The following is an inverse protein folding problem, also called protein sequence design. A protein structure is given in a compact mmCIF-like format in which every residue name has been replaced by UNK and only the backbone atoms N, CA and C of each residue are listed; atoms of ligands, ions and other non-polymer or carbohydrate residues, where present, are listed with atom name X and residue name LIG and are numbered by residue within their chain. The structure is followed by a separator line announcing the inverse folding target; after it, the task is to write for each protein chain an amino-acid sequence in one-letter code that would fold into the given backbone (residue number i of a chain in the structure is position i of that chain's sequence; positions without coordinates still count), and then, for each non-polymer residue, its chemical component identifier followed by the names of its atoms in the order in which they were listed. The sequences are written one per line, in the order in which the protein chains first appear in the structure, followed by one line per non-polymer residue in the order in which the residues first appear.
data_IF_859414447956
#
_entry.id   IF_859414447956
#
_cell.length_a   1.000
_cell.length_b   1.000
_cell.length_c   1.000
_cell.angle_alpha   90.00
_cell.angle_beta   90.00
_cell.angle_gamma   90.00
#
_symmetry.space_group_name_H-M   'P 1'
#
loop_
_entity.id
_entity.type
_entity.pdbx_description
1 polymer ?
#
# COMPACT_ATOMS: atom_id res chain seq x y z
N UNK A 1 -35.89 21.77 32.94
CA UNK A 1 -36.56 21.07 32.03
C UNK A 1 -35.74 20.89 30.67
N UNK A 2 -34.76 19.73 30.29
CA UNK A 2 -34.95 18.81 30.43
C UNK A 2 -34.74 18.89 28.85
N UNK A 3 -34.36 18.31 27.71
CA UNK A 3 -33.28 17.05 28.20
C UNK A 3 -31.76 16.87 26.94
N UNK A 4 -31.33 16.27 27.88
CA UNK A 4 -29.88 15.49 27.24
C UNK A 4 -30.77 14.21 26.21
N UNK A 5 -30.55 14.02 25.17
CA UNK A 5 -29.61 12.81 24.49
C UNK A 5 -29.30 12.87 22.94
N UNK A 6 -28.37 11.83 22.73
CA UNK A 6 -28.44 11.20 21.39
C UNK A 6 -28.07 11.85 20.33
N UNK A 7 -26.65 11.95 19.73
CA UNK A 7 -25.89 10.92 19.64
C UNK A 7 -26.34 9.75 18.41
N UNK A 8 -26.24 9.84 17.60
CA UNK A 8 -25.72 8.67 16.39
C UNK A 8 -25.38 9.17 15.45
N UNK A 9 -24.18 8.83 14.81
CA UNK A 9 -23.54 8.99 13.45
C UNK A 9 -24.79 8.27 12.19
N UNK A 10 -24.86 8.40 11.20
CA UNK A 10 -25.17 7.82 10.26
C UNK A 10 -24.17 6.96 9.49
N UNK A 11 -24.20 5.63 10.02
CA UNK A 11 -23.68 4.28 9.61
C UNK A 11 -24.61 3.24 8.81
N UNK A 12 -24.72 4.25 7.98
CA UNK A 12 -25.43 3.71 6.62
C UNK A 12 -25.09 1.86 6.71
N UNK A 13 -25.54 0.96 6.57
CA UNK A 13 -26.26 -0.64 6.24
C UNK A 13 -25.11 -0.94 5.86
N UNK A 14 -24.92 -2.27 6.53
CA UNK A 14 -24.05 -3.12 6.32
C UNK A 14 -24.44 -3.96 5.02
N UNK A 15 -23.70 -5.15 4.23
CA UNK A 15 -24.10 -6.23 3.82
C UNK A 15 -23.37 -7.23 4.08
N UNK A 16 -23.71 -8.11 4.78
CA UNK A 16 -23.38 -9.34 4.84
C UNK A 16 -23.01 -10.60 3.99
N UNK A 17 -21.96 -10.55 3.12
CA UNK A 17 -22.54 -11.82 2.51
C UNK A 17 -22.11 -13.53 2.91
N UNK A 18 -23.00 -13.57 2.89
CA UNK A 18 -23.48 -15.21 3.43
C UNK A 18 -22.37 -16.13 2.91
N UNK A 19 -21.48 -16.82 3.85
CA UNK A 19 -20.24 -17.85 3.19
C UNK A 19 -20.39 -18.42 4.70
N UNK A 20 -20.90 -19.37 4.91
CA UNK A 20 -20.97 -20.74 5.57
C UNK A 20 -19.64 -21.56 6.39
N UNK A 21 -19.27 -21.27 7.34
CA UNK A 21 -18.59 -21.55 7.82
C UNK A 21 -18.57 -21.43 9.01
N UNK A 22 -19.41 -22.42 10.27
CA UNK A 22 -19.20 -22.57 11.72
C UNK A 22 -18.28 -24.16 12.08
N UNK A 23 -17.13 -23.23 12.19
CA UNK A 23 -16.57 -24.48 13.54
C UNK A 23 -17.24 -24.37 14.65
N UNK A 24 -17.70 -26.01 15.42
CA UNK A 24 -17.99 -25.59 16.11
C UNK A 24 -17.18 -25.10 17.50
N UNK A 25 -16.94 -23.90 17.86
CA UNK A 25 -15.23 -23.89 18.61
C UNK A 25 -14.96 -24.53 19.79
N UNK A 26 -15.04 -25.55 20.04
CA UNK A 26 -14.23 -25.89 21.53
C UNK A 26 -13.43 -24.84 21.91
N UNK A 27 -14.19 -24.12 23.05
CA UNK A 27 -13.46 -23.45 23.81
C UNK A 27 -13.30 -24.11 24.75
N UNK A 28 -11.53 -25.16 24.47
CA UNK A 28 -10.63 -25.18 25.49
C UNK A 28 -10.22 -23.82 26.15
N UNK A 29 -10.25 -23.67 26.84
CA UNK A 29 -10.03 -22.98 28.34
C UNK A 29 -8.45 -22.98 28.22
N UNK A 30 -7.55 -22.58 27.60
CA UNK A 30 -6.36 -22.38 27.54
C UNK A 30 -5.89 -21.43 28.53
N UNK A 31 -5.16 -22.28 29.57
CA UNK A 31 -4.98 -21.48 30.49
C UNK A 31 -4.27 -19.79 30.15
N UNK A 32 -4.22 -19.04 30.91
CA UNK A 32 -3.90 -17.41 30.67
C UNK A 32 -2.63 -17.34 30.47
N UNK A 33 -1.74 -17.98 31.67
CA UNK A 33 -0.28 -18.31 30.96
C UNK A 33 0.43 -19.40 29.85
N UNK A 34 -0.78 -19.61 28.73
CA UNK A 34 0.01 -20.51 27.65
C UNK A 34 -0.45 -19.11 26.72
N UNK A 35 -1.16 -18.10 26.80
CA UNK A 35 -2.02 -17.08 26.13
C UNK A 35 -0.35 -15.93 26.11
N UNK A 36 0.07 -16.10 27.25
CA UNK A 36 1.01 -14.80 27.20
C UNK A 36 2.51 -15.37 26.67
N UNK A 37 2.93 -16.39 27.05
CA UNK A 37 3.90 -17.37 26.31
C UNK A 37 3.65 -17.29 24.61
N UNK A 38 2.38 -17.22 24.76
CA UNK A 38 2.20 -17.38 22.81
C UNK A 38 2.37 -15.76 21.71
N UNK A 39 1.47 -15.16 23.08
CA UNK A 39 1.64 -13.83 22.39
C UNK A 39 3.61 -13.26 22.64
N UNK A 40 4.20 -13.58 23.80
CA UNK A 40 5.66 -13.92 24.00
C UNK A 40 6.64 -13.62 22.67
N UNK A 41 6.18 -15.36 22.34
CA UNK A 41 7.09 -15.54 21.37
C UNK A 41 6.75 -15.74 19.74
N UNK A 42 4.93 -14.88 19.56
CA UNK A 42 4.57 -14.40 18.37
C UNK A 42 5.19 -12.71 18.70
N UNK A 43 5.46 -12.18 19.47
CA UNK A 43 6.18 -10.71 19.87
C UNK A 43 7.76 -11.38 19.68
N UNK A 44 8.32 -12.00 19.94
CA UNK A 44 9.86 -11.95 19.62
C UNK A 44 10.50 -12.56 18.20
N UNK A 45 9.70 -13.28 17.18
CA UNK A 45 9.89 -13.86 15.99
C UNK A 45 9.16 -12.35 15.00
N UNK A 46 9.13 -11.37 15.68
CA UNK A 46 9.04 -10.49 14.33
C UNK A 46 10.52 -9.89 13.58
N UNK A 47 10.17 -11.11 12.90
CA UNK A 47 12.00 -11.16 12.38
C UNK A 47 12.07 -9.95 11.23
N UNK A 48 12.96 -9.58 11.49
CA UNK A 48 13.95 -8.23 10.75
C UNK A 48 13.07 -7.73 9.83
N UNK A 49 13.06 -9.10 8.74
CA UNK A 49 12.43 -8.50 6.98
C UNK A 49 11.13 -8.29 7.21
N UNK A 50 10.15 -8.76 8.12
CA UNK A 50 8.57 -8.38 8.58
C UNK A 50 9.16 -7.19 9.09
N UNK A 51 9.58 -6.35 9.76
CA UNK A 51 9.90 -5.38 10.65
C UNK A 51 10.50 -4.48 9.42
N UNK A 52 11.28 -4.49 8.44
CA UNK A 52 11.55 -3.65 7.56
C UNK A 52 10.31 -3.43 6.13
N UNK A 53 9.56 -4.68 5.63
CA UNK A 53 7.91 -4.61 5.39
C UNK A 53 7.73 -3.79 5.64
N UNK A 54 6.93 -3.64 7.26
CA UNK A 54 5.71 -3.07 7.62
C UNK A 54 6.65 -1.47 7.70
N UNK A 55 7.44 -0.72 7.97
CA UNK A 55 8.22 0.43 7.77
C UNK A 55 7.82 0.60 6.51
N UNK A 56 8.17 -0.05 5.56
CA UNK A 56 7.88 0.45 4.27
C UNK A 56 6.66 0.32 3.40
N UNK A 57 5.57 -0.27 3.87
CA UNK A 57 4.54 -0.44 4.02
C UNK A 57 3.47 1.20 4.48
N UNK A 58 4.12 1.25 5.73
CA UNK A 58 3.64 2.53 6.57
C UNK A 58 4.10 4.14 6.19
N UNK A 59 5.31 3.80 4.93
CA UNK A 59 6.04 4.68 4.62
C UNK A 59 4.59 5.21 3.18
N UNK A 60 4.28 3.95 2.47
CA UNK A 60 3.52 4.28 0.90
C UNK A 60 2.47 4.36 1.46
N UNK A 61 2.04 3.80 2.70
CA UNK A 61 0.48 4.33 3.43
C UNK A 61 0.43 6.14 3.58
N UNK A 62 1.14 6.55 4.04
CA UNK A 62 1.07 8.04 4.50
C UNK A 62 0.69 8.71 3.17
N UNK A 63 -0.98 9.62 3.63
CA UNK A 63 -1.40 10.32 2.50
C UNK A 63 -0.42 11.95 2.54
N UNK A 64 0.23 11.69 1.51
CA UNK A 64 0.78 12.51 1.35
C UNK A 64 0.38 13.56 0.06
N UNK A 65 -0.82 13.62 -0.44
CA UNK A 65 -1.23 13.68 -1.85
C UNK A 65 0.11 13.09 -3.05
N UNK A 66 0.85 12.69 -2.71
CA UNK A 66 1.93 12.90 -4.10
C UNK A 66 1.34 10.85 -4.50
N UNK A 67 1.00 11.03 -6.07
CA UNK A 67 1.51 9.37 -7.01
C UNK A 67 2.48 8.88 -6.02
N UNK A 68 1.81 7.26 -6.48
CA UNK A 68 2.99 6.30 -5.89
C UNK A 68 4.28 6.37 -6.16
N UNK A 69 4.65 7.07 -7.99
CA UNK A 69 5.67 7.20 -8.96
C UNK A 69 6.89 8.00 -8.28
N UNK A 70 6.41 9.18 -7.55
CA UNK A 70 6.74 10.21 -7.29
C UNK A 70 7.23 9.97 -5.62
N UNK A 71 6.74 9.27 -4.72
CA UNK A 71 6.85 9.42 -3.73
C UNK A 71 7.78 9.00 -2.33
N UNK A 72 9.03 8.25 -3.08
CA UNK A 72 10.39 8.34 -2.70
C UNK A 72 11.18 9.72 -3.29
N UNK A 73 10.43 10.72 -3.76
CA UNK A 73 10.60 12.26 -3.55
C UNK A 73 12.10 12.63 -4.56
N UNK A 74 13.15 13.65 -4.01
CA UNK A 74 13.86 13.66 -5.37
C UNK A 74 14.25 12.51 -5.55
N UNK A 75 14.83 11.27 -6.20
CA UNK A 75 15.21 10.40 -6.80
C UNK A 75 14.15 10.02 -7.45
N UNK A 76 13.00 9.84 -7.59
CA UNK A 76 11.95 9.65 -8.64
C UNK A 76 11.65 10.76 -9.09
N UNK A 77 11.99 11.77 -9.11
CA UNK A 77 11.67 12.89 -9.83
C UNK A 77 13.11 12.77 -11.11
N UNK A 78 13.91 12.72 -10.57
CA UNK A 78 15.40 12.51 -11.40
C UNK A 78 15.27 11.36 -12.47
N UNK A 79 14.76 9.63 -11.97
CA UNK A 79 14.40 9.27 -12.57
C UNK A 79 13.43 9.35 -13.89
N UNK A 80 12.30 10.09 -14.06
CA UNK A 80 11.23 10.65 -14.61
C UNK A 80 11.73 11.52 -14.92
N UNK A 81 12.38 12.39 -14.69
CA UNK A 81 13.02 13.36 -16.18
C UNK A 81 14.23 12.81 -16.90
N UNK A 82 14.79 12.03 -16.45
CA UNK A 82 16.13 11.31 -17.10
C UNK A 82 15.13 10.38 -18.07
N UNK A 83 14.09 9.93 -17.68
CA UNK A 83 13.38 8.59 -19.05
C UNK A 83 12.65 9.48 -19.76
N UNK A 84 12.10 10.80 -19.35
CA UNK A 84 11.48 11.34 -20.23
C UNK A 84 12.14 12.42 -21.32
N UNK A 85 13.88 12.52 -20.97
CA UNK A 85 14.82 13.28 -22.08
C UNK A 85 15.44 12.25 -22.86
N UNK A 86 15.14 11.06 -22.51
CA UNK A 86 15.74 9.91 -23.49
C UNK A 86 14.61 9.49 -23.62
N UNK A 87 13.65 9.34 -23.82
CA UNK A 87 12.63 9.27 -25.06
C UNK A 87 12.91 10.15 -26.08
N UNK A 88 12.45 11.67 -25.50
CA UNK A 88 12.07 12.52 -26.24
C UNK A 88 13.41 12.65 -27.08
N UNK A 89 14.40 12.40 -26.73
CA UNK A 89 15.63 12.09 -27.82
C UNK A 89 15.53 10.54 -28.70
N UNK A 90 15.15 10.13 -28.53
CA UNK A 90 15.28 8.75 -29.11
C UNK A 90 13.99 9.17 -30.38
N UNK A 91 12.82 9.60 -29.93
CA UNK A 91 12.32 10.02 -30.86
C UNK A 91 12.42 10.93 -31.61
N UNK A 92 13.70 12.19 -31.51
CA UNK A 92 14.05 13.21 -32.09
C UNK A 92 15.16 12.56 -33.40
N UNK A 93 15.84 11.55 -32.88
CA UNK A 93 16.30 10.96 -33.62
C UNK A 93 15.87 9.80 -34.55
N UNK A 94 14.98 8.82 -34.33
CA UNK A 94 14.40 8.48 -34.71
C UNK A 94 13.57 9.04 -36.03
N UNK A 95 12.78 10.41 -35.74
CA UNK A 95 12.30 11.20 -36.98
C UNK A 95 13.19 11.80 -37.93
N UNK A 96 14.42 11.98 -37.58
CA UNK A 96 15.67 12.83 -38.00
C UNK A 96 16.19 11.47 -38.94
N UNK A 97 16.38 10.06 -38.75
CA UNK A 97 16.63 9.03 -39.50
C UNK A 97 15.60 8.84 -40.37
N UNK A 98 14.02 8.55 -40.09
CA UNK A 98 12.96 9.16 -41.49
C UNK A 98 13.11 9.86 -42.36
N UNK A 99 13.09 10.87 -41.58
CA UNK A 99 13.66 12.09 -42.28
C UNK A 99 14.60 11.58 -43.61
N UNK A 100 15.59 11.52 -43.22
CA UNK A 100 17.06 11.03 -44.06
C UNK A 100 16.28 9.96 -45.34
N UNK A 101 16.02 8.86 -44.77
CA UNK A 101 15.35 8.39 -45.54
C UNK A 101 14.47 8.28 -46.62
N UNK A 102 14.01 9.03 -46.03
CA UNK A 102 12.47 9.69 -47.26
C UNK A 102 13.45 10.96 -48.34
N UNK A 103 14.11 11.54 -48.21
CA UNK A 103 14.58 12.35 -48.84
C UNK A 103 15.63 11.20 -49.71
N UNK A 104 15.84 11.24 -51.05
CA UNK A 104 16.76 10.56 -52.30
C UNK A 104 17.98 11.77 -52.07
N UNK A 105 19.42 10.64 -51.47
CA UNK A 105 20.59 11.28 -51.49
C UNK A 105 21.27 12.28 -52.71
#
# INVERSE_FOLDING_TARGET
MEDTANILPIILKAKPRKGAYSPVMKLERKSDNQRIIDMKQNTEVVDKRTYRIKKVQQFYSEDDCNPVWLKMGARDKLFYYGTVLLMAYGLGDSVYVLYLLALPK
#
